data_IF_496250447641
#
_entry.id   IF_496250447641
#
_cell.length_a   1.000
_cell.length_b   1.000
_cell.length_c   1.000
_cell.angle_alpha   90.00
_cell.angle_beta   90.00
_cell.angle_gamma   90.00
#
_symmetry.space_group_name_H-M   'P 1'
#
loop_
_entity.id
_entity.type
_entity.pdbx_description
1 polymer ?
#
# COMPACT_ATOMS: atom_id res chain seq x y z
N UNK A 1 6.08 -81.29 7.84
CA UNK A 1 5.28 -80.31 7.94
C UNK A 1 4.91 -79.34 8.19
N UNK A 2 5.64 -78.31 7.53
CA UNK A 2 5.53 -76.64 8.19
C UNK A 2 6.90 -76.35 9.17
N UNK A 3 7.86 -75.49 8.63
CA UNK A 3 8.71 -74.31 8.97
C UNK A 3 8.34 -73.40 9.03
N UNK A 4 8.45 -72.68 10.46
CA UNK A 4 7.84 -71.53 10.65
C UNK A 4 8.87 -70.09 10.52
N UNK A 5 8.78 -69.32 9.89
CA UNK A 5 9.94 -68.22 9.57
C UNK A 5 9.21 -66.90 10.05
N UNK A 6 10.08 -66.12 10.71
CA UNK A 6 9.43 -64.69 11.63
C UNK A 6 9.73 -64.10 10.13
N UNK A 7 8.78 -63.03 10.19
CA UNK A 7 8.88 -61.81 9.22
C UNK A 7 9.27 -60.74 10.09
N UNK A 8 10.46 -59.98 10.16
CA UNK A 8 10.87 -58.94 10.38
C UNK A 8 10.07 -57.80 9.49
N UNK A 9 9.12 -57.02 10.08
CA UNK A 9 8.49 -55.63 9.32
C UNK A 9 9.14 -54.46 9.64
N UNK A 10 10.01 -53.89 8.65
CA UNK A 10 10.84 -52.71 8.59
C UNK A 10 10.24 -51.60 8.42
N UNK A 11 9.63 -51.33 9.59
CA UNK A 11 9.18 -49.79 9.25
C UNK A 11 9.70 -48.66 9.05
N UNK A 12 9.45 -48.33 7.53
CA UNK A 12 10.36 -47.05 6.96
C UNK A 12 9.39 -46.02 7.51
N UNK A 13 10.00 -45.21 8.17
CA UNK A 13 9.88 -43.76 8.44
C UNK A 13 10.48 -42.70 7.20
N UNK A 14 8.67 -42.51 6.63
CA UNK A 14 8.43 -41.18 5.34
C UNK A 14 8.80 -40.64 6.21
N UNK A 15 9.84 -39.27 6.11
CA UNK A 15 10.11 -38.03 5.89
C UNK A 15 9.64 -37.61 4.85
N UNK A 16 8.09 -36.93 5.66
CA UNK A 16 7.65 -35.74 4.45
C UNK A 16 8.66 -34.77 4.19
N UNK A 17 9.11 -35.01 2.83
CA UNK A 17 9.95 -34.05 2.65
C UNK A 17 8.86 -32.49 2.09
N UNK A 18 8.30 -31.34 2.60
CA UNK A 18 7.67 -30.83 2.09
C UNK A 18 8.57 -29.38 1.81
N UNK A 19 8.79 -30.04 0.04
CA UNK A 19 8.75 -29.22 -0.89
C UNK A 19 7.99 -27.81 -0.79
N UNK A 20 8.87 -26.74 -0.16
CA UNK A 20 8.27 -25.20 -0.33
C UNK A 20 8.37 -24.97 -1.46
N UNK A 21 6.90 -24.11 -2.52
CA UNK A 21 7.44 -23.54 -3.47
C UNK A 21 8.32 -22.81 -4.00
N UNK A 22 9.44 -23.10 -4.62
CA UNK A 22 10.48 -22.02 -4.73
C UNK A 22 10.77 -20.68 -5.47
N UNK A 23 10.24 -19.90 -4.87
CA UNK A 23 9.66 -18.24 -5.42
C UNK A 23 10.86 -18.31 -6.47
N UNK A 24 9.63 -17.81 -7.71
CA UNK A 24 9.90 -17.84 -9.19
C UNK A 24 10.81 -16.00 -9.11
N UNK A 25 11.92 -15.48 -9.02
CA UNK A 25 12.82 -14.57 -9.03
C UNK A 25 13.17 -14.45 -10.97
N UNK A 26 13.08 -12.99 -10.55
CA UNK A 26 13.60 -12.29 -12.01
C UNK A 26 14.86 -13.02 -12.28
N UNK A 27 16.16 -12.76 -13.55
CA UNK A 27 16.92 -13.69 -13.32
C UNK A 27 18.26 -12.82 -12.97
N UNK A 28 17.72 -11.72 -12.85
CA UNK A 28 18.98 -10.69 -11.89
C UNK A 28 18.42 -9.86 -10.92
N UNK A 29 17.23 -10.98 -9.77
CA UNK A 29 16.89 -10.87 -8.41
C UNK A 29 17.55 -12.28 -7.61
N UNK A 30 17.77 -11.70 -6.53
CA UNK A 30 18.66 -12.73 -5.54
C UNK A 30 17.92 -12.33 -4.19
N UNK A 31 18.01 -13.93 -3.71
CA UNK A 31 16.99 -13.92 -2.73
C UNK A 31 17.91 -14.58 -1.24
N UNK A 32 17.95 -13.94 -0.38
CA UNK A 32 18.92 -14.58 1.17
C UNK A 32 17.60 -14.52 2.36
N UNK A 33 17.57 -15.28 3.16
CA UNK A 33 17.10 -15.28 4.57
C UNK A 33 18.34 -15.31 5.74
N UNK A 34 18.35 -14.32 6.38
CA UNK A 34 19.30 -14.74 7.32
C UNK A 34 18.81 -15.32 8.75
N UNK A 35 19.78 -16.07 9.45
CA UNK A 35 19.22 -17.24 10.61
C UNK A 35 18.24 -16.23 11.69
N UNK A 36 18.35 -14.67 12.08
CA UNK A 36 17.47 -14.10 12.53
C UNK A 36 15.63 -13.38 12.27
N UNK A 37 15.69 -13.73 10.89
CA UNK A 37 14.86 -13.55 9.99
C UNK A 37 14.68 -13.03 8.98
N UNK A 38 15.33 -11.95 8.64
CA UNK A 38 15.80 -10.80 8.12
C UNK A 38 16.12 -11.32 7.02
N UNK A 39 14.94 -11.17 5.99
CA UNK A 39 14.66 -11.27 4.60
C UNK A 39 15.54 -10.13 3.89
N UNK A 40 16.61 -10.80 2.45
CA UNK A 40 17.40 -9.83 1.58
C UNK A 40 17.00 -9.86 0.59
N UNK A 41 16.69 -9.07 -0.35
CA UNK A 41 16.42 -8.93 -1.76
C UNK A 41 17.25 -7.89 -2.55
N UNK A 42 17.85 -8.58 -3.18
CA UNK A 42 19.46 -8.08 -3.86
C UNK A 42 18.89 -7.80 -5.39
N UNK A 43 18.27 -6.74 -6.14
CA UNK A 43 18.67 -6.70 -7.86
C UNK A 43 19.47 -6.42 -8.49
N UNK A 44 20.41 -6.74 -9.25
CA UNK A 44 21.69 -6.11 -10.21
C UNK A 44 21.11 -5.40 -10.79
N UNK A 45 21.37 -4.27 -10.92
CA UNK A 45 21.21 -3.49 -12.12
C UNK A 45 22.66 -2.82 -12.25
N UNK A 46 23.66 -3.07 -13.59
CA UNK A 46 24.90 -2.51 -13.70
C UNK A 46 24.40 -1.13 -14.79
N UNK A 47 23.56 -0.46 -14.91
CA UNK A 47 23.73 0.51 -15.65
C UNK A 47 24.14 2.17 -15.41
N UNK A 48 24.03 2.29 -14.17
CA UNK A 48 25.04 3.49 -13.25
C UNK A 48 25.76 3.14 -12.35
N UNK A 49 26.53 3.54 -11.94
CA UNK A 49 27.24 3.08 -10.81
C UNK A 49 26.57 3.56 -9.06
N UNK A 50 25.62 3.30 -9.20
CA UNK A 50 24.93 3.88 -7.81
C UNK A 50 24.04 2.56 -7.36
N UNK A 51 23.71 2.62 -6.01
CA UNK A 51 22.64 1.24 -5.27
C UNK A 51 21.29 2.57 -4.61
N UNK A 52 20.65 1.88 -4.33
CA UNK A 52 19.76 2.30 -3.60
C UNK A 52 19.87 0.89 -2.64
N UNK A 53 19.63 1.21 -1.17
CA UNK A 53 19.60 0.52 -0.03
C UNK A 53 17.80 1.29 0.36
N UNK A 54 17.35 0.15 0.48
CA UNK A 54 15.81 0.02 1.47
C UNK A 54 15.47 -0.77 2.70
N UNK A 55 15.01 -0.29 3.54
CA UNK A 55 14.70 -1.13 4.52
C UNK A 55 13.14 -0.97 4.95
N UNK A 56 12.52 -2.08 4.86
CA UNK A 56 10.97 -1.90 5.21
C UNK A 56 10.30 -2.62 5.85
N UNK A 57 9.52 -2.38 6.69
CA UNK A 57 8.83 -2.61 7.69
C UNK A 57 7.24 -3.37 7.75
N UNK A 58 6.57 -4.41 8.21
CA UNK A 58 5.39 -4.53 8.12
C UNK A 58 4.64 -3.41 9.44
N UNK A 59 4.46 -2.35 8.79
CA UNK A 59 4.28 -1.45 9.94
C UNK A 59 3.08 -0.19 9.32
N UNK A 60 2.63 0.36 9.75
CA UNK A 60 1.69 1.59 8.55
C UNK A 60 0.54 1.81 9.35
N UNK A 61 -0.25 2.71 9.30
CA UNK A 61 -1.79 2.85 9.82
C UNK A 61 -2.26 1.84 10.00
N UNK A 62 -2.34 0.46 9.29
CA UNK A 62 -3.05 -0.73 9.89
C UNK A 62 -3.05 -1.18 10.87
N UNK A 63 -1.61 -0.79 11.98
CA UNK A 63 -1.17 -1.35 13.33
C UNK A 63 -1.60 -0.21 14.12
N UNK A 64 -2.35 0.36 13.67
CA UNK A 64 -2.61 1.38 14.79
C UNK A 64 -4.09 1.67 15.23
N UNK A 65 -4.32 1.78 16.45
CA UNK A 65 -5.54 2.02 17.34
C UNK A 65 -5.37 3.42 17.22
N UNK A 66 -6.89 4.32 17.42
CA UNK A 66 -7.01 4.88 17.68
C UNK A 66 -5.67 6.32 18.80
N UNK A 67 -5.62 5.54 19.72
CA UNK A 67 -4.14 6.30 20.56
C UNK A 67 -2.92 6.29 19.71
N UNK A 68 -2.65 5.53 18.62
CA UNK A 68 -1.71 5.40 18.22
C UNK A 68 -1.74 6.14 16.45
N UNK A 69 -2.73 6.53 16.19
CA UNK A 69 -3.06 7.18 15.01
C UNK A 69 -2.08 8.28 14.57
N UNK A 70 -1.47 7.93 13.09
CA UNK A 70 -0.27 8.64 12.82
C UNK A 70 1.33 8.55 12.86
N UNK A 71 1.18 7.74 14.48
CA UNK A 71 2.60 7.58 14.49
C UNK A 71 3.52 6.46 13.98
N UNK A 72 2.79 5.98 13.14
CA UNK A 72 3.72 5.07 12.44
C UNK A 72 4.82 6.18 11.43
N UNK A 73 4.13 6.77 11.00
CA UNK A 73 4.27 8.56 9.82
C UNK A 73 5.16 9.06 10.84
N UNK A 74 4.86 9.74 12.15
CA UNK A 74 5.87 10.76 12.83
C UNK A 74 6.90 9.75 13.27
N UNK A 75 7.08 8.18 13.77
CA UNK A 75 8.25 7.43 14.14
C UNK A 75 9.10 7.46 12.38
N UNK A 76 8.45 7.41 11.34
CA UNK A 76 9.46 7.41 9.64
C UNK A 76 9.73 9.49 9.96
N UNK A 77 9.56 10.15 10.01
CA UNK A 77 10.40 11.40 10.61
C UNK A 77 11.26 11.49 11.60
N UNK A 78 11.23 10.51 12.72
CA UNK A 78 12.18 10.17 13.78
C UNK A 78 13.33 9.18 13.13
N UNK A 79 13.05 8.83 12.25
CA UNK A 79 14.57 7.78 11.50
C UNK A 79 15.56 8.80 11.16
N UNK A 80 15.51 10.17 10.28
CA UNK A 80 16.43 10.74 9.72
C UNK A 80 16.91 11.85 11.55
N UNK A 81 16.88 10.82 12.36
CA UNK A 81 17.51 12.22 13.70
C UNK A 81 18.41 11.61 14.44
N UNK A 82 18.32 11.69 15.92
CA UNK A 82 19.34 10.85 16.52
C UNK A 82 19.30 9.35 17.00
N UNK A 83 20.28 8.53 16.49
CA UNK A 83 20.63 7.63 16.90
C UNK A 83 21.97 6.92 17.70
N UNK A 84 22.21 6.04 17.36
CA UNK A 84 23.34 5.38 18.62
C UNK A 84 24.93 5.70 18.45
N UNK A 85 24.69 5.57 16.92
CA UNK A 85 26.27 6.20 15.92
C UNK A 85 25.79 7.52 16.08
N UNK A 86 25.12 8.37 15.91
CA UNK A 86 24.46 9.64 15.05
C UNK A 86 23.78 10.58 17.14
N UNK A 87 24.30 11.18 17.29
CA UNK A 87 23.61 11.09 18.80
C UNK A 87 22.55 12.47 18.73
N UNK A 88 22.85 13.60 17.34
CA UNK A 88 22.14 14.53 16.81
C UNK A 88 21.54 14.65 15.31
N UNK A 89 21.31 15.76 14.79
CA UNK A 89 20.85 15.69 13.69
C UNK A 89 21.83 16.26 13.10
N UNK A 90 22.68 17.20 13.41
CA UNK A 90 23.83 17.55 12.44
C UNK A 90 25.15 16.32 12.28
N UNK A 91 25.63 15.59 13.05
CA UNK A 91 26.20 14.35 12.93
C UNK A 91 25.55 13.47 11.88
N UNK A 92 24.09 13.18 12.61
CA UNK A 92 23.26 12.28 11.01
C UNK A 92 23.32 12.67 10.18
N UNK A 93 23.02 14.10 9.70
CA UNK A 93 22.82 14.83 8.31
C UNK A 93 24.30 15.34 7.79
N UNK A 94 25.70 15.71 8.58
CA UNK A 94 26.97 15.33 7.95
C UNK A 94 27.61 14.29 7.56
N UNK A 95 27.20 12.93 7.96
CA UNK A 95 27.61 11.16 7.60
C UNK A 95 26.73 11.37 6.18
N UNK A 96 25.34 11.75 6.26
CA UNK A 96 24.51 11.34 4.98
C UNK A 96 25.01 12.28 3.64
N UNK A 97 26.04 13.30 3.91
CA UNK A 97 26.22 14.56 2.97
C UNK A 97 28.65 13.74 2.75
N UNK A 98 28.60 13.10 3.95
CA UNK A 98 29.87 12.33 3.60
C UNK A 98 30.16 11.31 2.65
N UNK A 99 28.94 10.60 2.30
CA UNK A 99 28.66 9.56 2.01
C UNK A 99 28.07 9.75 0.39
N UNK A 100 27.69 10.80 0.09
CA UNK A 100 26.68 11.34 -0.66
C UNK A 100 25.13 10.76 -1.10
N UNK A 101 24.12 10.82 0.35
CA UNK A 101 23.08 10.09 0.33
C UNK A 101 22.16 10.80 0.18
N UNK A 102 21.20 10.52 -1.26
CA UNK A 102 20.40 10.85 -1.22
C UNK A 102 18.73 9.66 -0.39
N UNK A 103 18.52 10.33 0.52
CA UNK A 103 17.56 9.98 1.71
C UNK A 103 15.93 10.06 1.55
N UNK A 104 15.06 9.17 1.79
CA UNK A 104 13.62 9.60 1.86
C UNK A 104 13.09 8.25 2.68
N UNK A 105 11.78 8.42 3.09
CA UNK A 105 11.06 7.08 3.15
C UNK A 105 9.36 7.50 3.39
N UNK A 106 8.65 6.45 2.97
CA UNK A 106 7.05 6.45 2.67
C UNK A 106 6.58 5.85 3.61
N UNK A 107 5.47 5.96 4.23
CA UNK A 107 4.58 5.66 5.27
C UNK A 107 3.40 4.82 4.33
N UNK A 108 2.91 4.39 4.51
CA UNK A 108 1.63 3.35 3.66
C UNK A 108 0.64 2.98 4.44
N UNK A 109 0.00 2.59 4.63
CA UNK A 109 -1.66 1.41 5.37
C UNK A 109 -0.62 0.61 5.85
N UNK A 110 0.49 -0.40 5.03
CA UNK A 110 1.00 -1.77 5.34
C UNK A 110 2.49 -1.78 5.55
N UNK A 111 3.14 -0.94 5.24
CA UNK A 111 4.56 -0.71 4.58
C UNK A 111 5.26 0.54 5.29
N UNK A 112 5.94 0.66 5.90
CA UNK A 112 7.01 1.96 6.27
C UNK A 112 8.38 1.31 5.74
N UNK A 113 8.63 2.22 4.50
CA UNK A 113 9.60 1.87 4.09
C UNK A 113 10.88 3.24 3.95
N UNK A 114 12.71 3.26 4.18
CA UNK A 114 13.54 3.70 4.54
C UNK A 114 14.34 3.48 3.10
N UNK A 115 14.88 4.39 2.70
CA UNK A 115 15.99 4.45 1.49
C UNK A 115 16.93 5.28 1.42
N UNK A 116 18.25 4.70 1.39
CA UNK A 116 19.33 5.65 0.95
C UNK A 116 19.86 5.08 -0.33
N UNK A 117 20.29 6.02 -1.15
CA UNK A 117 20.02 6.10 -2.89
C UNK A 117 21.89 6.36 -2.71
N UNK A 118 22.86 6.03 -3.08
CA UNK A 118 24.22 6.48 -2.98
C UNK A 118 25.28 5.81 -4.02
N UNK A 119 26.04 6.32 -4.11
CA UNK A 119 27.56 5.38 -5.21
C UNK A 119 27.64 4.02 -4.39
N UNK A 120 27.56 3.35 -5.61
CA UNK A 120 27.87 1.99 -5.40
C UNK A 120 29.07 1.72 -4.52
N UNK A 121 30.13 2.05 -4.46
CA UNK A 121 31.48 2.15 -3.67
C UNK A 121 31.07 2.49 -2.46
N UNK A 122 29.93 3.51 -2.07
CA UNK A 122 29.71 3.86 -0.59
C UNK A 122 28.65 2.04 0.22
N UNK A 123 28.21 1.19 -0.82
CA UNK A 123 27.37 0.27 -0.09
C UNK A 123 27.44 -0.16 1.19
N UNK A 124 28.72 -0.56 1.87
CA UNK A 124 29.08 -1.02 3.07
C UNK A 124 28.60 0.29 4.27
N UNK A 125 29.72 1.20 4.00
CA UNK A 125 29.54 2.71 4.42
C UNK A 125 27.74 2.62 4.84
N UNK A 126 27.16 2.72 3.63
CA UNK A 126 25.38 3.43 3.51
C UNK A 126 24.60 2.22 4.57
N UNK A 127 25.27 0.54 4.33
CA UNK A 127 24.33 -0.53 5.16
C UNK A 127 24.51 -0.26 6.64
N UNK A 128 25.92 0.14 7.15
CA UNK A 128 26.03 0.53 8.24
C UNK A 128 25.82 1.73 9.01
N UNK A 129 25.32 2.87 7.89
CA UNK A 129 24.24 4.28 8.43
C UNK A 129 22.44 3.56 8.61
N UNK A 130 22.15 2.47 8.03
CA UNK A 130 21.19 2.23 7.48
C UNK A 130 20.92 1.25 8.94
N UNK A 131 21.81 0.20 9.55
CA UNK A 131 21.58 -0.23 10.48
C UNK A 131 21.56 0.36 11.76
N UNK A 132 22.17 2.15 12.24
CA UNK A 132 22.08 2.60 13.34
C UNK A 132 20.87 3.50 13.42
N UNK A 133 20.13 3.57 12.68
CA UNK A 133 19.22 4.24 12.52
C UNK A 133 18.13 3.60 12.32
N UNK A 134 17.46 2.31 12.14
CA UNK A 134 17.07 1.57 12.20
C UNK A 134 16.59 0.31 13.41
N UNK A 135 17.59 0.58 13.95
CA UNK A 135 18.11 -0.52 15.06
C UNK A 135 17.97 0.45 16.45
N UNK A 136 18.56 1.27 16.15
CA UNK A 136 19.09 2.57 17.27
C UNK A 136 18.53 3.65 17.53
N UNK A 137 17.17 4.16 17.10
CA UNK A 137 17.08 5.54 17.18
C UNK A 137 16.80 6.11 18.69
N UNK A 138 17.22 7.14 18.80
CA UNK A 138 16.87 7.69 20.70
C UNK A 138 15.70 8.31 20.90
N UNK A 139 15.15 8.35 19.89
CA UNK A 139 14.10 9.50 20.12
C UNK A 139 13.88 10.20 21.29
N UNK A 140 14.62 11.57 20.89
CA UNK A 140 15.06 12.54 22.05
C UNK A 140 13.57 13.48 21.74
N UNK A 141 13.41 13.65 23.70
CA UNK A 141 12.33 14.30 23.93
C UNK A 141 12.11 15.86 23.19
N UNK A 142 13.43 16.67 22.88
CA UNK A 142 13.61 18.04 22.03
C UNK A 142 13.20 17.57 20.72
N UNK A 143 13.98 16.79 20.18
CA UNK A 143 13.80 16.28 18.59
C UNK A 143 12.35 16.16 18.32
N UNK A 144 11.54 15.51 19.45
CA UNK A 144 10.32 15.15 18.76
C UNK A 144 9.35 15.81 18.93
N UNK A 145 9.52 16.77 19.97
CA UNK A 145 8.67 18.01 20.38
C UNK A 145 8.91 19.21 19.16
N UNK A 146 9.92 19.10 17.71
CA UNK A 146 9.61 19.90 17.17
C UNK A 146 9.31 19.36 16.02
N UNK A 147 9.48 17.54 15.79
CA UNK A 147 8.95 16.78 14.84
C UNK A 147 7.11 16.87 15.26
N UNK A 148 7.00 16.76 16.08
CA UNK A 148 5.45 16.35 15.94
C UNK A 148 4.78 17.69 15.51
N UNK A 149 5.43 19.53 15.53
CA UNK A 149 4.51 20.21 14.93
C UNK A 149 4.76 20.26 13.64
N UNK A 150 5.86 19.78 13.27
CA UNK A 150 6.02 19.47 11.69
C UNK A 150 5.37 18.43 10.26
N UNK A 151 4.71 17.11 11.54
CA UNK A 151 4.31 16.23 10.91
C UNK A 151 2.72 16.95 10.85
N UNK A 152 2.71 18.03 12.26
CA UNK A 152 0.70 18.50 12.54
C UNK A 152 1.08 19.69 11.37
N UNK A 153 2.14 20.32 10.99
CA UNK A 153 1.43 21.39 9.68
C UNK A 153 1.54 20.85 8.44
N UNK A 154 2.17 19.60 8.37
CA UNK A 154 1.98 18.61 7.36
C UNK A 154 0.56 18.19 6.70
N UNK A 155 -0.37 17.77 8.26
CA UNK A 155 -1.54 17.06 8.01
C UNK A 155 -2.10 18.84 8.13
N UNK A 156 -2.39 19.49 8.46
CA UNK A 156 -2.76 20.51 7.87
C UNK A 156 -2.85 21.25 6.90
N UNK A 157 -1.41 21.06 5.88
CA UNK A 157 -1.59 21.88 4.73
C UNK A 157 -2.44 20.46 3.57
N UNK A 158 -2.61 19.03 4.21
CA UNK A 158 -3.17 18.35 3.54
C UNK A 158 -4.89 19.09 3.79
N UNK A 159 -4.78 18.65 4.85
CA UNK A 159 -6.54 19.66 5.03
C UNK A 159 -6.36 20.75 4.17
N UNK A 160 -6.13 21.65 3.66
CA UNK A 160 -6.08 22.66 2.86
C UNK A 160 -6.38 22.26 1.48
N UNK A 161 -6.15 20.41 0.87
CA UNK A 161 -6.91 20.54 -0.22
C UNK A 161 -7.95 20.52 0.00
N UNK A 162 -8.63 21.16 -0.98
CA UNK A 162 -10.88 20.96 -0.65
C UNK A 162 -11.08 18.97 -0.68
N UNK A 163 -10.49 18.37 -1.44
CA UNK A 163 -10.46 16.90 -1.55
C UNK A 163 -10.30 16.36 -0.01
N UNK A 164 -9.95 16.88 0.85
CA UNK A 164 -9.74 16.35 2.05
C UNK A 164 -10.49 15.50 2.26
N UNK A 165 -11.51 17.02 2.99
CA UNK A 165 -12.65 16.74 3.94
C UNK A 165 -13.48 15.25 3.45
N UNK A 166 -13.46 15.23 1.74
CA UNK A 166 -14.67 13.82 1.23
C UNK A 166 -13.59 12.60 1.14
N UNK A 167 -12.71 13.02 0.84
CA UNK A 167 -11.94 11.85 1.28
C UNK A 167 -11.63 10.99 3.11
N UNK A 168 -11.65 11.85 3.43
CA UNK A 168 -11.59 11.74 4.95
C UNK A 168 -12.86 11.43 5.49
N UNK A 169 -14.03 12.26 4.88
CA UNK A 169 -15.38 11.31 5.59
C UNK A 169 -15.51 9.88 5.06
N UNK A 170 -15.28 9.92 3.78
CA UNK A 170 -15.49 9.00 3.10
C UNK A 170 -14.85 7.24 3.94
N UNK A 171 -13.43 7.59 4.29
CA UNK A 171 -12.62 6.61 5.03
C UNK A 171 -13.70 6.47 6.11
N UNK A 172 -13.74 7.42 7.18
CA UNK A 172 -14.75 7.23 8.13
C UNK A 172 -16.27 6.57 8.03
N UNK A 173 -17.10 6.61 6.94
CA UNK A 173 -18.03 5.99 6.76
C UNK A 173 -17.34 4.50 6.08
N UNK A 174 -16.93 4.35 5.41
CA UNK A 174 -16.13 3.17 4.92
C UNK A 174 -15.75 2.31 6.07
N UNK A 175 -14.73 2.50 6.94
CA UNK A 175 -13.97 2.09 7.91
C UNK A 175 -14.33 1.74 9.60
N UNK A 176 -15.70 2.73 9.62
CA UNK A 176 -16.28 3.12 10.88
C UNK A 176 -14.74 2.98 11.82
N UNK A 177 -15.13 2.12 12.83
CA UNK A 177 -14.11 1.86 14.33
C UNK A 177 -12.90 1.90 14.00
N UNK A 178 -12.51 1.36 12.62
CA UNK A 178 -11.53 1.00 12.59
C UNK A 178 -10.65 1.87 11.33
N UNK A 179 -11.15 3.04 11.34
CA UNK A 179 -10.81 4.18 10.42
C UNK A 179 -9.24 5.04 10.63
N UNK A 180 -9.00 4.38 11.56
CA UNK A 180 -7.41 4.48 12.18
C UNK A 180 -6.50 3.87 11.57
N UNK A 181 -6.94 2.97 11.11
CA UNK A 181 -6.26 1.95 10.23
C UNK A 181 -5.77 1.95 9.02
N UNK A 182 -6.92 3.55 8.51
CA UNK A 182 -6.91 2.98 7.18
C UNK A 182 -6.04 4.53 7.08
N UNK A 183 -5.93 5.89 8.60
CA UNK A 183 -5.61 6.94 8.33
C UNK A 183 -3.83 6.99 8.45
N UNK A 184 -3.20 7.57 7.28
CA UNK A 184 -1.92 7.43 7.35
C UNK A 184 -1.61 8.75 8.56
N UNK A 185 -2.01 9.76 7.65
CA UNK A 185 -1.27 11.20 8.46
C UNK A 185 -2.31 11.14 9.95
N UNK A 186 -3.22 10.78 10.52
CA UNK A 186 -3.00 10.52 11.65
C UNK A 186 -4.26 11.43 12.60
N UNK A 187 -3.86 11.85 13.53
CA UNK A 187 -4.82 12.58 14.13
C UNK A 187 -3.82 13.36 15.14
N UNK A 188 -4.29 14.94 14.69
CA UNK A 188 -3.81 16.01 15.35
C UNK A 188 -3.29 16.32 16.84
N UNK A 189 -4.45 15.63 17.66
CA UNK A 189 -4.30 15.56 19.14
C UNK A 189 -3.07 14.19 19.65
N UNK A 190 -3.45 13.44 18.63
CA UNK A 190 -3.00 11.87 19.34
C UNK A 190 -0.90 12.35 18.59
N UNK A 191 -0.91 12.77 17.34
CA UNK A 191 0.33 13.24 16.58
C UNK A 191 1.05 14.22 17.91
N UNK A 192 0.90 15.93 18.23
CA UNK A 192 0.91 16.84 19.25
C UNK A 192 1.60 15.84 20.57
N UNK A 193 0.70 15.46 20.95
CA UNK A 193 0.67 14.50 22.05
C UNK A 193 1.65 13.12 22.49
N UNK A 194 2.14 13.36 21.16
CA UNK A 194 3.01 12.27 21.11
C UNK A 194 4.32 12.16 21.76
N UNK A 195 5.20 10.67 22.58
CA UNK A 195 6.11 10.60 23.52
C UNK A 195 6.90 9.68 22.94
N UNK A 196 8.32 9.40 23.48
CA UNK A 196 8.92 9.10 23.45
C UNK A 196 8.87 7.09 23.61
N UNK A 197 8.13 7.49 25.20
CA UNK A 197 7.88 5.64 24.97
C UNK A 197 6.09 4.96 24.20
N UNK A 198 6.25 6.19 23.76
CA UNK A 198 5.09 5.51 22.40
C UNK A 198 5.87 5.09 21.16
N UNK A 199 6.71 5.84 20.64
CA UNK A 199 7.68 5.48 19.85
C UNK A 199 7.96 4.32 19.81
N UNK A 200 9.01 3.85 21.60
CA UNK A 200 9.32 2.67 21.91
C UNK A 200 8.15 1.68 21.41
N UNK A 201 7.35 1.70 22.19
CA UNK A 201 6.33 0.55 22.13
C UNK A 201 6.26 0.61 20.76
N UNK A 202 5.78 1.21 19.76
CA UNK A 202 6.04 0.61 17.63
C UNK A 202 7.24 -0.04 17.40
N UNK A 203 8.40 0.43 18.05
CA UNK A 203 9.79 -0.05 17.81
C UNK A 203 9.75 -1.29 18.49
N UNK A 204 9.68 -1.39 19.76
CA UNK A 204 9.69 -2.78 20.04
C UNK A 204 8.52 -3.87 19.89
N UNK A 205 6.96 -3.43 18.89
CA UNK A 205 6.35 -4.19 18.32
C UNK A 205 6.38 -4.56 16.74
N UNK A 206 7.22 -4.05 16.34
CA UNK A 206 6.92 -3.80 14.92
C UNK A 206 8.38 -3.96 14.19
N UNK A 207 9.57 -3.12 14.63
CA UNK A 207 11.11 -2.88 13.92
C UNK A 207 11.59 -4.18 14.91
N UNK A 208 11.44 -5.39 13.95
CA UNK A 208 12.11 -6.50 14.08
C UNK A 208 13.01 -7.14 12.51
N UNK A 209 14.11 -7.89 12.74
CA UNK A 209 14.67 -8.67 11.34
C UNK A 209 13.39 -9.49 11.09
N UNK A 210 13.00 -10.26 11.30
CA UNK A 210 12.13 -10.70 10.84
C UNK A 210 10.21 -10.20 10.95
N UNK A 211 10.23 -9.30 11.28
CA UNK A 211 9.20 -8.24 10.62
C UNK A 211 9.56 -7.06 9.28
N UNK A 212 10.85 -7.43 8.76
CA UNK A 212 11.18 -6.38 8.48
C UNK A 212 11.62 -7.32 6.50
N UNK A 213 12.40 -6.47 5.43
CA UNK A 213 12.96 -7.05 4.28
C UNK A 213 13.89 -5.70 4.16
N UNK A 214 14.82 -6.11 3.73
CA UNK A 214 16.11 -5.24 3.21
C UNK A 214 16.25 -5.58 1.50
N UNK A 215 15.67 -4.50 0.98
CA UNK A 215 15.89 -4.47 -0.76
C UNK A 215 17.01 -3.64 -1.25
N UNK A 216 17.77 -4.21 -1.94
CA UNK A 216 18.98 -3.49 -2.45
C UNK A 216 19.31 -3.66 -4.05
N UNK A 217 18.70 -2.56 -4.54
CA UNK A 217 19.14 -2.56 -5.95
C UNK A 217 20.33 -1.60 -6.81
N UNK A 218 20.70 -1.99 -7.86
CA UNK A 218 21.65 -1.23 -8.82
C UNK A 218 23.23 -1.54 -9.05
N UNK A 219 24.30 -1.10 -9.28
CA UNK A 219 25.71 -1.83 -9.00
C UNK A 219 26.02 -2.11 -8.16
N UNK A 220 25.28 -3.59 -7.99
CA UNK A 220 25.98 -4.14 -6.99
C UNK A 220 26.60 -5.68 -7.05
N UNK A 221 27.46 -6.34 -6.47
CA UNK A 221 28.18 -7.64 -5.95
C UNK A 221 27.45 -8.50 -5.44
N UNK A 222 26.63 -9.37 -6.00
CA UNK A 222 25.39 -10.30 -5.51
C UNK A 222 26.33 -10.76 -3.90
N UNK A 223 27.44 -11.39 -4.45
CA UNK A 223 28.08 -12.03 -2.86
C UNK A 223 28.76 -10.96 -2.09
N UNK A 224 29.38 -10.22 -2.32
CA UNK A 224 29.78 -9.14 -1.59
C UNK A 224 28.64 -8.44 -0.81
N UNK A 225 27.55 -8.16 -1.10
CA UNK A 225 26.60 -7.42 -0.32
C UNK A 225 26.41 -8.18 0.22
N UNK A 226 25.35 -9.48 -0.27
CA UNK A 226 25.28 -10.49 0.94
C UNK A 226 26.19 -10.99 2.18
N UNK A 227 27.61 -10.54 2.13
CA UNK A 227 28.32 -10.97 3.07
C UNK A 227 28.70 -9.68 3.77
N UNK A 228 28.30 -8.44 3.27
CA UNK A 228 28.32 -7.26 3.87
C UNK A 228 27.06 -7.19 5.00
N UNK A 229 26.26 -7.30 4.19
CA UNK A 229 24.39 -7.44 5.35
C UNK A 229 24.51 -8.93 6.19
N UNK A 230 25.16 -9.68 5.92
CA UNK A 230 25.76 -10.66 6.98
C UNK A 230 26.57 -10.67 7.90
N UNK A 231 27.13 -9.03 7.89
CA UNK A 231 28.39 -8.85 8.68
C UNK A 231 27.30 -7.85 9.57
N UNK A 232 27.07 -6.88 9.42
CA UNK A 232 26.58 -5.69 9.55
C UNK A 232 24.86 -6.50 10.63
N UNK A 233 24.14 -6.96 9.79
CA UNK A 233 22.69 -7.13 10.38
C UNK A 233 22.67 -8.79 11.13
N UNK A 234 23.31 -9.57 10.90
CA UNK A 234 23.16 -11.04 11.70
C UNK A 234 23.42 -10.71 13.04
N UNK A 235 23.88 -10.08 13.91
CA UNK A 235 23.62 -9.03 15.18
C UNK A 235 22.28 -9.54 15.40
N UNK A 236 21.32 -8.27 14.81
CA UNK A 236 20.23 -7.58 15.28
C UNK A 236 19.24 -9.04 15.45
N UNK A 237 18.72 -8.99 16.80
CA UNK A 237 17.99 -10.25 17.60
C UNK A 237 16.99 -9.88 16.60
N UNK A 238 16.19 -11.74 16.10
CA UNK A 238 14.90 -11.33 15.78
C UNK A 238 13.95 -11.40 17.05
N UNK A 239 12.91 -11.36 16.73
CA UNK A 239 11.44 -10.97 17.79
C UNK A 239 11.60 -12.24 18.59
N UNK A 240 11.29 -12.27 19.55
CA UNK A 240 10.64 -13.67 20.29
C UNK A 240 8.91 -14.09 20.11
N UNK A 241 8.43 -13.16 19.67
CA UNK A 241 6.80 -13.57 18.83
C UNK A 241 6.81 -12.98 17.23
N UNK A 242 5.30 -13.59 17.35
CA UNK A 242 4.96 -12.96 15.75
C UNK A 242 4.16 -11.41 15.77
N UNK A 243 4.38 -10.16 15.66
CA UNK A 243 3.56 -9.66 16.21
C UNK A 243 2.13 -8.99 16.29
N UNK A 244 1.94 -10.13 14.82
CA UNK A 244 0.28 -10.07 13.89
C UNK A 244 -0.34 -10.96 14.35
N UNK A 245 0.35 -12.02 15.37
CA UNK A 245 -0.31 -12.93 16.34
C UNK A 245 -0.72 -12.57 17.76
N UNK A 246 0.50 -11.60 18.64
CA UNK A 246 0.42 -11.18 19.40
C UNK A 246 -0.20 -9.84 19.47
N UNK A 247 -0.38 -9.66 18.72
CA UNK A 247 -1.49 -7.96 18.57
C UNK A 247 -2.55 -8.05 16.75
N UNK A 248 -3.23 -9.58 16.96
CA UNK A 248 -3.96 -9.15 15.39
C UNK A 248 -4.93 -8.20 15.63
N UNK A 249 -4.77 -8.14 13.38
CA UNK A 249 -5.54 -6.85 13.12
C UNK A 249 -6.85 -7.18 12.95
N UNK A 250 -8.11 -6.59 13.30
CA UNK A 250 -9.41 -6.84 13.50
C UNK A 250 -9.98 -7.00 11.74
N UNK A 251 -10.26 -7.62 11.42
CA UNK A 251 -11.18 -7.46 10.00
C UNK A 251 -11.84 -6.37 9.98
N UNK A 252 -12.25 -5.56 8.97
CA UNK A 252 -12.99 -4.46 8.91
C UNK A 252 -14.53 -5.30 8.79
N UNK A 253 -15.21 -4.15 9.35
CA UNK A 253 -17.03 -4.96 9.31
C UNK A 253 -17.58 -4.42 8.47
N UNK A 254 -18.43 -5.04 7.69
CA UNK A 254 -18.85 -5.24 6.27
C UNK A 254 -19.85 -4.13 6.11
N UNK A 255 -20.28 -3.30 5.06
CA UNK A 255 -20.87 -1.98 5.09
C UNK A 255 -22.06 -3.22 4.64
N UNK A 256 -23.25 -2.11 5.40
CA UNK A 256 -24.60 -2.89 5.68
C UNK A 256 -25.55 -2.51 4.85
N UNK A 257 -25.61 -1.17 4.22
CA UNK A 257 -26.51 -0.73 3.29
C UNK A 257 -25.50 0.03 2.81
N UNK A 258 -26.18 0.87 1.92
CA UNK A 258 -25.88 2.08 0.89
C UNK A 258 -25.93 3.50 2.21
N UNK A 259 -24.72 3.99 2.27
CA UNK A 259 -24.23 5.25 3.15
C UNK A 259 -24.10 6.36 2.41
N UNK A 260 -24.40 7.66 2.39
CA UNK A 260 -24.59 8.68 1.94
C UNK A 260 -24.40 9.79 2.48
N UNK A 261 -23.73 11.12 2.12
CA UNK A 261 -23.17 12.03 3.12
C UNK A 261 -23.09 13.34 1.80
N UNK A 262 -23.21 14.50 2.22
CA UNK A 262 -22.77 15.54 1.45
C UNK A 262 -22.28 16.68 2.38
N UNK A 263 -21.46 16.99 1.70
CA UNK A 263 -19.82 18.30 2.05
C UNK A 263 -20.07 19.32 1.82
N UNK A 264 -20.63 20.51 2.04
CA UNK A 264 -20.82 21.82 1.70
C UNK A 264 -19.64 22.55 1.81
N UNK A 265 -18.69 23.18 0.82
CA UNK A 265 -17.78 23.65 1.50
C UNK A 265 -17.73 25.34 0.49
N UNK A 266 -16.68 26.19 1.21
CA UNK A 266 -16.61 27.36 0.48
C UNK A 266 -15.08 27.22 -0.37
N UNK A 267 -13.95 25.96 -0.33
CA UNK A 267 -12.88 26.07 -0.74
C UNK A 267 -12.99 25.74 -2.05
N UNK A 268 -13.63 25.02 -2.70
CA UNK A 268 -13.59 24.73 -4.58
C UNK A 268 -15.16 25.18 -4.93
N UNK A 269 -15.27 25.60 -6.71
CA UNK A 269 -16.25 25.95 -6.73
C UNK A 269 -16.61 24.26 -7.64
N UNK A 270 -15.62 23.45 -8.05
CA UNK A 270 -16.08 21.85 -8.90
C UNK A 270 -16.41 21.21 -7.68
N UNK A 271 -17.22 20.40 -8.04
CA UNK A 271 -18.35 19.72 -7.49
C UNK A 271 -17.33 18.39 -7.49
N UNK A 272 -17.28 16.83 -6.61
CA UNK A 272 -16.80 15.62 -6.83
C UNK A 272 -17.83 14.49 -5.92
N UNK A 273 -17.74 14.09 -6.26
CA UNK A 273 -18.82 12.34 -6.05
C UNK A 273 -17.67 11.43 -5.90
N UNK A 274 -17.84 11.03 -4.62
CA UNK A 274 -16.50 9.62 -4.54
C UNK A 274 -17.77 8.40 -4.05
N UNK A 275 -17.89 7.56 -4.56
CA UNK A 275 -18.19 6.69 -4.66
C UNK A 275 -17.14 4.99 -3.77
N UNK A 276 -17.32 4.37 -2.89
CA UNK A 276 -16.42 3.36 -2.66
C UNK A 276 -17.04 2.25 -2.07
N UNK A 277 -16.17 1.26 -2.32
CA UNK A 277 -16.95 -0.53 -2.10
C UNK A 277 -15.61 -1.13 -1.29
N UNK A 278 -15.78 -1.99 -0.19
CA UNK A 278 -14.98 -3.21 0.36
C UNK A 278 -14.72 -4.06 -1.41
N UNK A 279 -13.54 -3.94 -1.67
CA UNK A 279 -12.78 -4.88 -2.49
C UNK A 279 -12.15 -6.11 -2.03
N UNK A 280 -11.35 -6.80 -3.13
CA UNK A 280 -10.72 -8.26 -3.09
C UNK A 280 -9.24 -7.40 -1.72
N UNK A 281 -8.64 -8.50 -1.45
CA UNK A 281 -7.58 -8.29 -0.59
C UNK A 281 -6.48 -9.55 -0.67
N UNK A 282 -5.25 -9.56 -0.51
CA UNK A 282 -4.29 -10.33 -0.57
C UNK A 282 -4.54 -11.62 -0.03
N UNK A 283 -5.19 -11.48 1.32
CA UNK A 283 -5.69 -12.94 1.94
C UNK A 283 -6.53 -14.10 1.90
N UNK A 284 -7.75 -13.15 1.43
CA UNK A 284 -8.62 -14.24 0.83
C UNK A 284 -9.25 -13.99 -0.44
N UNK A 285 -9.12 -13.39 -0.91
CA UNK A 285 -9.21 -13.06 -3.22
C UNK A 285 -7.64 -13.23 -3.59
N UNK A 286 -6.94 -13.63 -3.64
CA UNK A 286 -5.85 -12.94 -4.32
C UNK A 286 -6.03 -12.76 -5.84
N UNK A 287 -6.98 -14.19 -6.74
CA UNK A 287 -7.27 -13.44 -7.57
C UNK A 287 -8.01 -12.40 -8.37
N UNK A 288 -9.25 -12.19 -7.12
CA UNK A 288 -9.90 -11.00 -7.72
C UNK A 288 -9.55 -9.73 -7.58
N UNK A 289 -7.95 -9.40 -6.73
CA UNK A 289 -7.18 -8.45 -6.69
C UNK A 289 -6.63 -8.04 -8.37
N UNK A 290 -5.66 -9.04 -9.05
CA UNK A 290 -5.80 -8.58 -10.65
C UNK A 290 -6.93 -8.45 -11.50
N UNK A 291 -7.81 -9.61 -10.93
CA UNK A 291 -9.18 -8.73 -11.94
C UNK A 291 -9.79 -7.20 -11.86
N UNK A 292 -9.34 -6.91 -10.43
CA UNK A 292 -9.67 -5.37 -10.25
C UNK A 292 -8.88 -4.69 -10.67
N UNK A 293 -7.33 -5.08 -10.93
CA UNK A 293 -6.61 -4.25 -11.67
C UNK A 293 -7.22 -3.91 -13.00
N UNK A 294 -7.17 -5.22 -13.81
CA UNK A 294 -7.71 -5.26 -15.33
C UNK A 294 -8.93 -4.50 -15.58
N UNK A 295 -10.45 -4.94 -14.42
CA UNK A 295 -11.40 -4.10 -14.52
C UNK A 295 -10.97 -2.63 -14.63
N UNK A 296 -10.43 -2.22 -13.40
CA UNK A 296 -10.56 -0.62 -13.98
C UNK A 296 -9.26 -0.11 -14.44
N UNK A 297 -8.36 -0.81 -15.40
CA UNK A 297 -7.83 -0.19 -16.32
C UNK A 297 -8.91 0.10 -17.76
N UNK A 298 -9.46 -1.29 -17.76
CA UNK A 298 -10.45 -0.53 -19.21
C UNK A 298 -11.77 0.07 -18.56
N UNK A 299 -12.09 0.29 -17.47
CA UNK A 299 -13.09 1.47 -17.43
C UNK A 299 -12.31 2.65 -17.11
N UNK A 300 -11.16 2.92 -16.88
CA UNK A 300 -10.63 4.42 -17.02
C UNK A 300 -10.29 4.81 -18.37
N UNK A 301 -10.03 3.61 -19.44
CA UNK A 301 -9.40 3.96 -20.61
C UNK A 301 -10.41 5.04 -21.28
N UNK A 302 -9.96 6.17 -22.33
CA UNK A 302 -10.50 7.43 -23.19
C UNK A 302 -11.76 6.53 -23.86
N UNK A 303 -11.86 5.42 -24.52
CA UNK A 303 -12.52 4.82 -25.20
C UNK A 303 -13.92 4.07 -24.54
N UNK A 304 -13.69 3.70 -23.44
CA UNK A 304 -14.65 3.09 -22.37
C UNK A 304 -16.06 3.65 -22.57
N UNK A 305 -17.25 2.95 -22.35
CA UNK A 305 -18.77 3.56 -22.16
C UNK A 305 -18.41 4.43 -20.80
N UNK A 306 -17.72 4.37 -19.79
CA UNK A 306 -17.80 4.86 -18.70
C UNK A 306 -17.20 6.81 -19.26
N UNK A 307 -15.98 6.75 -20.21
CA UNK A 307 -15.31 7.94 -20.11
C UNK A 307 -16.89 8.48 -21.34
N UNK A 308 -17.33 7.35 -22.51
CA UNK A 308 -18.29 7.89 -23.08
C UNK A 308 -19.25 8.79 -22.82
N UNK A 309 -19.61 7.80 -21.87
CA UNK A 309 -20.83 8.29 -21.02
C UNK A 309 -20.93 9.34 -19.93
N UNK A 310 -19.65 9.72 -19.17
CA UNK A 310 -19.60 10.99 -18.32
C UNK A 310 -18.90 12.16 -19.24
N UNK A 311 -17.63 11.65 -19.16
CA UNK A 311 -16.58 12.96 -19.75
C UNK A 311 -16.95 13.47 -21.29
N UNK A 312 -17.38 12.57 -22.58
CA UNK A 312 -17.23 12.92 -24.04
C UNK A 312 -18.78 13.63 -23.88
N UNK A 313 -20.19 13.15 -23.14
CA UNK A 313 -21.19 13.72 -23.18
C UNK A 313 -20.77 14.90 -22.22
N UNK A 314 -19.69 15.68 -21.66
CA UNK A 314 -20.02 16.89 -20.91
C UNK A 314 -20.21 16.54 -19.65
N UNK A 315 -20.61 15.70 -18.57
CA UNK A 315 -21.31 15.48 -17.80
C UNK A 315 -20.24 15.80 -16.88
N UNK A 316 -19.08 15.32 -16.61
CA UNK A 316 -17.74 15.53 -16.06
C UNK A 316 -16.80 15.69 -16.62
N UNK A 317 -15.99 16.28 -15.96
CA UNK A 317 -14.16 16.44 -16.20
C UNK A 317 -13.52 15.06 -15.72
N UNK A 318 -13.70 14.82 -14.61
CA UNK A 318 -13.38 13.23 -14.35
C UNK A 318 -14.16 12.62 -13.91
N UNK A 319 -13.43 11.22 -13.93
CA UNK A 319 -14.69 9.82 -13.90
C UNK A 319 -13.27 8.69 -13.79
N UNK A 320 -12.75 8.23 -12.38
CA UNK A 320 -11.79 7.60 -12.59
C UNK A 320 -12.02 6.39 -11.34
N UNK A 321 -12.37 4.83 -11.61
CA UNK A 321 -12.42 4.21 -10.74
C UNK A 321 -11.29 3.59 -10.58
N UNK A 322 -10.81 3.51 -9.26
CA UNK A 322 -9.69 2.90 -8.81
C UNK A 322 -9.56 2.12 -7.66
N UNK A 323 -8.89 0.54 -7.78
CA UNK A 323 -8.47 -0.02 -6.60
C UNK A 323 -7.39 -0.19 -6.31
N UNK A 324 -7.30 -0.56 -4.67
CA UNK A 324 -6.28 -0.16 -4.20
C UNK A 324 -5.70 -1.54 -3.33
N UNK A 325 -4.45 -2.32 -3.68
CA UNK A 325 -4.44 -3.63 -3.48
C UNK A 325 -3.70 -3.27 -2.14
N UNK A 326 -4.62 -4.42 -0.81
CA UNK A 326 -4.03 -4.50 0.51
C UNK A 326 -4.25 -5.33 1.00
N UNK A 327 -3.85 -6.13 2.07
CA UNK A 327 -3.69 -7.76 2.24
C UNK A 327 -4.61 -7.26 3.70
N UNK A 328 -5.24 -6.16 4.15
CA UNK A 328 -6.63 -5.91 5.17
C UNK A 328 -7.61 -5.09 3.78
N UNK A 329 -8.44 -5.50 3.72
CA UNK A 329 -9.33 -5.18 2.44
C UNK A 329 -9.05 -3.95 1.59
N UNK A 330 -8.63 -4.06 0.12
CA UNK A 330 -8.60 -3.25 0.04
C UNK A 330 -9.85 -2.72 -1.03
N UNK A 331 -9.80 -0.79 -0.89
CA UNK A 331 -10.78 -0.24 -1.11
C UNK A 331 -10.80 -0.35 -2.67
N UNK A 332 -12.54 -0.43 -3.35
CA UNK A 332 -12.37 -0.20 -4.83
C UNK A 332 -13.06 1.52 -4.42
N UNK A 333 -12.78 2.26 -5.89
CA UNK A 333 -13.68 3.73 -5.60
C UNK A 333 -13.90 4.36 -6.85
N UNK A 334 -14.95 4.46 -7.09
CA UNK A 334 -15.02 5.74 -8.02
C UNK A 334 -15.19 7.02 -8.23
N UNK A 335 -14.29 8.09 -8.18
CA UNK A 335 -13.85 9.71 -8.71
C UNK A 335 -14.76 10.20 -9.73
N UNK A 336 -15.39 11.25 -9.36
CA UNK A 336 -16.19 11.42 -10.75
C UNK A 336 -16.28 13.27 -9.99
N UNK A 337 -15.83 14.23 -11.33
CA UNK A 337 -16.27 15.85 -10.71
C UNK A 337 -17.16 15.86 -11.82
N UNK A 338 -18.36 15.91 -11.66
CA UNK A 338 -19.23 16.72 -11.87
C UNK A 338 -19.26 18.14 -12.56
N UNK A 339 -20.28 18.33 -14.26
CA UNK A 339 -20.06 19.06 -14.31
C UNK A 339 -21.28 20.19 -13.13
N UNK A 340 -20.74 21.33 -13.16
CA UNK A 340 -21.64 22.34 -11.96
C UNK A 340 -22.96 22.37 -12.04
N UNK A 341 -23.37 22.90 -13.15
CA UNK A 341 -24.64 22.68 -13.97
C UNK A 341 -25.28 21.80 -14.09
N UNK A 342 -24.61 20.30 -13.71
CA UNK A 342 -25.61 19.21 -14.70
C UNK A 342 -25.00 18.05 -13.68
N UNK A 343 -25.06 18.16 -11.91
CA UNK A 343 -24.59 17.47 -11.10
C UNK A 343 -25.68 16.14 -10.96
N UNK A 344 -27.26 16.47 -10.84
CA UNK A 344 -27.91 15.50 -10.88
C UNK A 344 -27.82 14.52 -12.03
N UNK A 345 -28.06 15.43 -13.46
CA UNK A 345 -27.72 14.12 -14.57
C UNK A 345 -26.28 13.25 -14.56
N UNK A 346 -25.40 13.96 -13.99
CA UNK A 346 -24.05 13.47 -13.50
C UNK A 346 -24.39 11.78 -12.89
N UNK A 347 -24.52 12.33 -11.67
CA UNK A 347 -25.01 11.39 -10.65
C UNK A 347 -25.84 10.16 -11.25
N UNK A 348 -27.03 10.44 -11.62
CA UNK A 348 -28.10 9.68 -12.44
C UNK A 348 -27.28 9.18 -13.59
N UNK A 349 -26.54 9.34 -14.40
CA UNK A 349 -25.76 8.72 -15.50
C UNK A 349 -24.42 7.73 -14.93
N UNK A 350 -24.16 8.14 -13.75
CA UNK A 350 -22.90 7.21 -12.81
C UNK A 350 -23.68 6.27 -12.95
N UNK A 351 -24.62 6.11 -11.91
CA UNK A 351 -25.48 4.82 -11.35
C UNK A 351 -25.98 4.40 -12.51
N UNK A 352 -26.02 4.56 -13.57
CA UNK A 352 -26.81 3.45 -15.13
C UNK A 352 -25.27 3.11 -15.43
N UNK A 353 -24.49 3.92 -15.38
CA UNK A 353 -23.16 3.40 -15.96
C UNK A 353 -22.78 2.32 -14.49
N UNK A 354 -22.86 2.14 -13.67
CA UNK A 354 -22.53 1.23 -12.30
C UNK A 354 -23.21 -0.21 -12.33
N UNK A 355 -24.62 0.21 -13.03
CA UNK A 355 -25.82 -0.71 -12.94
C UNK A 355 -25.37 -1.98 -14.86
N UNK A 356 -24.62 -1.03 -15.17
CA UNK A 356 -24.50 -1.71 -16.74
C UNK A 356 -22.74 -2.42 -16.88
N UNK A 357 -22.02 -2.19 -15.73
CA UNK A 357 -20.79 -2.76 -15.57
C UNK A 357 -20.55 -4.46 -15.88
N UNK A 358 -21.73 -5.16 -15.83
CA UNK A 358 -21.62 -6.55 -15.27
C UNK A 358 -22.50 -6.91 -16.64
N UNK A 359 -22.93 -6.21 -17.45
CA UNK A 359 -23.38 -6.84 -18.91
C UNK A 359 -22.56 -7.40 -19.52
N UNK A 360 -22.88 -8.13 -20.10
CA UNK A 360 -22.00 -8.73 -21.59
C UNK A 360 -21.31 -7.75 -22.66
N UNK A 361 -21.73 -7.14 -23.24
CA UNK A 361 -21.59 -6.29 -23.98
C UNK A 361 -20.66 -5.06 -23.59
N UNK A 362 -20.78 -4.74 -22.48
CA UNK A 362 -20.17 -3.28 -21.87
C UNK A 362 -18.76 -3.26 -21.77
N UNK A 363 -17.76 -4.38 -22.01
CA UNK A 363 -16.40 -4.58 -22.04
C UNK A 363 -16.17 -5.18 -23.73
N UNK A 364 -15.53 -5.20 -24.48
CA UNK A 364 -15.10 -6.04 -25.71
C UNK A 364 -13.80 -6.43 -25.42
N UNK A 365 -13.63 -7.64 -26.28
CA UNK A 365 -12.19 -8.34 -26.52
C UNK A 365 -11.06 -7.71 -26.45
N UNK A 366 -11.51 -7.13 -27.38
CA UNK A 366 -9.88 -5.75 -28.02
C UNK A 366 -9.89 -5.33 -26.57
N UNK A 367 -10.70 -4.81 -25.68
CA UNK A 367 -10.09 -3.77 -24.52
C UNK A 367 -9.77 -4.65 -23.31
N UNK A 368 -10.19 -6.13 -23.43
CA UNK A 368 -10.00 -6.99 -22.40
C UNK A 368 -8.17 -7.30 -22.71
N UNK A 369 -7.73 -7.45 -24.16
CA UNK A 369 -6.80 -8.20 -24.50
C UNK A 369 -5.82 -6.77 -24.47
N UNK A 370 -6.38 -5.36 -24.83
CA UNK A 370 -4.99 -4.06 -24.57
C UNK A 370 -5.23 -3.80 -23.68
N UNK A 371 -5.91 -4.31 -22.33
CA UNK A 371 -5.78 -3.98 -20.66
C UNK A 371 -4.73 -4.69 -20.53
N UNK A 372 -4.67 -5.76 -20.44
CA UNK A 372 -3.78 -6.85 -20.07
C UNK A 372 -2.37 -6.52 -20.65
N UNK A 373 -1.87 -6.49 -21.90
CA UNK A 373 -1.18 -5.59 -22.31
C UNK A 373 -0.31 -4.25 -21.99
N UNK A 374 -0.98 -3.50 -21.64
CA UNK A 374 -1.11 -1.72 -21.53
C UNK A 374 -0.23 -1.84 -19.85
N UNK A 375 -1.00 -2.78 -18.79
CA UNK A 375 -0.66 -3.19 -17.85
C UNK A 375 0.71 -4.16 -17.67
N UNK A 376 0.56 -4.78 -18.46
CA UNK A 376 2.35 -5.82 -18.47
C UNK A 376 3.27 -4.51 -18.65
N UNK A 377 2.97 -3.74 -19.66
CA UNK A 377 3.52 -2.74 -19.94
C UNK A 377 4.10 -1.51 -19.15
N UNK A 378 3.23 -1.03 -18.44
CA UNK A 378 3.01 -0.41 -17.52
C UNK A 378 4.27 -1.42 -16.06
N UNK A 379 4.07 -2.52 -15.94
CA UNK A 379 4.21 -2.92 -15.04
C UNK A 379 6.36 -3.67 -14.94
N UNK A 380 6.15 -2.90 -16.59
CA UNK A 380 8.25 -3.35 -16.84
C UNK A 380 8.64 -1.64 -16.57
N UNK A 381 7.64 -0.79 -17.23
CA UNK A 381 8.08 0.73 -16.75
C UNK A 381 8.60 0.86 -15.38
N UNK A 382 7.65 0.53 -14.97
CA UNK A 382 8.04 0.81 -13.60
C UNK A 382 9.36 0.08 -12.71
N UNK A 383 9.55 -0.64 -13.60
CA UNK A 383 11.36 -0.82 -12.77
C UNK A 383 12.72 -0.73 -13.54
N UNK A 384 12.39 0.79 -14.12
CA UNK A 384 13.46 1.34 -15.17
C UNK A 384 14.18 2.25 -13.98
N UNK A 385 13.73 2.34 -13.22
CA UNK A 385 14.46 2.86 -11.95
C UNK A 385 14.27 2.21 -10.68
N UNK A 386 15.79 2.35 -10.68
CA UNK A 386 16.43 1.27 -9.12
C UNK A 386 15.90 1.63 -7.90
N UNK A 387 15.25 2.71 -7.64
CA UNK A 387 14.42 3.41 -6.40
C UNK A 387 13.31 2.79 -6.31
N UNK A 388 12.57 3.32 -7.57
CA UNK A 388 11.12 2.77 -7.82
C UNK A 388 10.79 1.23 -7.65
N UNK A 389 11.49 0.89 -8.12
CA UNK A 389 11.80 -0.81 -8.08
C UNK A 389 11.54 -1.61 -6.65
N UNK A 390 12.86 -0.69 -5.93
CA UNK A 390 13.06 -0.93 -4.37
C UNK A 390 11.76 -0.80 -3.74
N UNK A 391 11.34 0.23 -3.51
CA UNK A 391 9.92 0.72 -3.19
C UNK A 391 8.83 -0.09 -3.71
N UNK A 392 8.34 -0.52 -4.89
CA UNK A 392 7.64 -1.72 -5.50
C UNK A 392 7.69 -2.88 -5.19
N UNK A 393 9.11 -3.46 -4.94
CA UNK A 393 9.22 -4.71 -4.09
C UNK A 393 8.99 -4.62 -2.68
N UNK A 394 9.22 -3.53 -2.00
CA UNK A 394 8.65 -3.73 -0.41
C UNK A 394 7.36 -3.70 -0.41
N UNK A 395 6.78 -2.83 -1.05
CA UNK A 395 5.29 -2.53 -0.74
C UNK A 395 4.68 -3.91 -1.74
N UNK A 396 4.92 -4.78 -2.28
CA UNK A 396 4.63 -5.93 -2.45
C UNK A 396 4.38 -7.43 -1.59
N UNK A 397 5.87 -7.26 -0.84
CA UNK A 397 6.22 -8.33 0.18
C UNK A 397 5.36 -7.77 1.28
N UNK A 398 5.40 -6.55 1.81
CA UNK A 398 4.36 -6.32 2.93
C UNK A 398 2.72 -6.66 2.70
N UNK A 399 2.39 -5.76 1.93
CA UNK A 399 0.76 -6.27 1.30
C UNK A 399 0.20 -7.17 0.74
N UNK A 400 1.53 -7.93 0.02
CA UNK A 400 1.07 -9.70 -0.57
C UNK A 400 2.09 -10.07 -0.23
N UNK A 401 3.10 -10.64 -1.27
CA UNK A 401 4.17 -11.08 -1.59
C UNK A 401 4.41 -11.32 -2.71
N UNK A 402 6.45 -11.25 -2.58
CA UNK A 402 6.87 -10.91 -3.68
C UNK A 402 6.99 -12.74 -4.64
N UNK A 403 5.99 -13.00 -4.50
CA UNK A 403 5.40 -14.16 -5.09
C UNK A 403 4.65 -14.10 -6.33
N UNK A 404 3.95 -12.50 -5.44
CA UNK A 404 2.58 -12.37 -5.91
C UNK A 404 2.92 -11.51 -7.35
N UNK A 405 4.28 -10.49 -7.01
CA UNK A 405 4.23 -9.75 -7.70
C UNK A 405 5.25 -10.24 -8.67
N UNK A 406 6.02 -10.95 -8.58
CA UNK A 406 6.84 -12.04 -9.86
C UNK A 406 5.90 -12.80 -10.43
N UNK A 407 4.62 -13.16 -9.94
CA UNK A 407 3.62 -14.00 -11.21
C UNK A 407 2.44 -12.64 -11.85
N UNK A 408 2.42 -11.36 -10.92
CA UNK A 408 1.49 -10.58 -11.86
C UNK A 408 1.52 -10.07 -13.10
N UNK A 409 2.43 -10.46 -14.21
CA UNK A 409 1.59 -10.46 -15.37
C UNK A 409 1.07 -11.72 -15.65
N UNK A 410 1.94 -12.77 -15.36
CA UNK A 410 1.04 -14.08 -15.67
C UNK A 410 -0.26 -14.23 -15.13
N UNK A 411 -1.04 -13.59 -14.26
CA UNK A 411 -2.26 -13.69 -13.98
C UNK A 411 -3.11 -12.71 -13.98
N UNK A 412 -2.77 -11.12 -14.51
CA UNK A 412 -2.88 -10.40 -14.95
C UNK A 412 -4.20 -10.99 -16.49
N UNK A 413 -2.72 -12.17 -17.28
CA UNK A 413 -2.94 -12.48 -18.60
C UNK A 413 -4.04 -13.71 -18.80
N UNK A 414 -4.58 -14.24 -17.73
CA UNK A 414 -5.53 -15.39 -16.82
C UNK A 414 -6.44 -14.70 -17.26
N UNK A 415 -6.69 -13.19 -16.84
CA UNK A 415 -8.19 -13.06 -16.57
C UNK A 415 -9.34 -12.84 -17.89
N UNK A 416 -10.34 -13.60 -17.50
CA UNK A 416 -11.40 -13.82 -18.61
C UNK A 416 -12.53 -12.77 -18.67
N UNK A 417 -13.28 -12.65 -19.32
CA UNK A 417 -14.50 -11.85 -19.55
C UNK A 417 -15.23 -12.54 -18.49
N UNK A 418 -15.45 -13.40 -17.91
CA UNK A 418 -16.38 -13.79 -16.94
C UNK A 418 -15.76 -13.87 -15.47
N UNK A 419 -14.28 -13.59 -15.39
CA UNK A 419 -13.57 -13.24 -14.32
C UNK A 419 -14.42 -11.82 -13.49
N UNK A 420 -13.92 -10.81 -14.96
CA UNK A 420 -14.40 -9.28 -14.73
C UNK A 420 -16.51 -9.06 -14.53
N UNK A 421 -17.11 -9.94 -15.31
CA UNK A 421 -18.27 -9.55 -14.94
C UNK A 421 -18.87 -10.25 -13.68
N UNK A 422 -17.88 -11.15 -13.11
CA UNK A 422 -17.84 -12.01 -11.57
C UNK A 422 -17.32 -10.83 -10.64
N UNK A 423 -16.39 -10.48 -10.57
CA UNK A 423 -16.01 -9.31 -9.92
C UNK A 423 -16.84 -8.16 -9.63
N UNK A 424 -17.54 -7.81 -10.68
CA UNK A 424 -18.44 -6.19 -10.97
C UNK A 424 -19.60 -7.12 -9.74
N UNK A 425 -19.78 -8.66 -10.19
CA UNK A 425 -21.50 -8.60 -9.52
C UNK A 425 -20.84 -8.68 -7.50
N UNK A 426 -19.48 -9.46 -7.88
CA UNK A 426 -19.38 -9.86 -6.36
C UNK A 426 -18.58 -8.40 -5.37
N UNK A 427 -18.02 -7.40 -6.15
CA UNK A 427 -17.97 -6.18 -5.27
C UNK A 427 -18.37 -5.05 -4.93
N UNK A 428 -18.91 -4.62 -6.37
CA UNK A 428 -19.96 -3.71 -6.81
C UNK A 428 -21.09 -3.07 -6.76
N UNK A 429 -21.44 -4.42 -8.04
CA UNK A 429 -23.17 -4.10 -8.45
C UNK A 429 -24.09 -4.84 -7.30
N UNK A 430 -25.30 -4.07 -6.72
CA UNK A 430 -26.30 -4.39 -6.31
C UNK A 430 -25.43 -5.06 -4.56
N UNK A 431 -23.87 -4.32 -4.21
CA UNK A 431 -23.12 -4.28 -3.05
C UNK A 431 -23.30 -3.10 -2.42
N UNK A 432 -23.47 -2.87 -0.90
CA UNK A 432 -23.73 -1.74 -0.44
C UNK A 432 -22.15 -0.94 -0.47
N UNK A 433 -22.61 0.67 -0.46
CA UNK A 433 -20.92 1.23 -0.89
C UNK A 433 -21.55 3.27 0.05
N UNK A 434 -20.42 3.44 0.03
CA UNK A 434 -20.02 4.81 1.28
C UNK A 434 -20.18 5.22 -0.86
N UNK A 435 -21.30 6.82 -0.23
CA UNK A 435 -21.37 7.48 -1.57
C UNK A 435 -20.95 8.90 -1.09
N UNK A 436 -20.36 9.84 -1.10
CA UNK A 436 -20.12 10.95 -1.05
C UNK A 436 -19.91 12.45 -1.62
N UNK A 437 -20.89 13.29 -1.93
CA UNK A 437 -20.40 14.69 -2.70
C UNK A 437 -20.45 15.90 -1.91
N UNK A 438 -19.01 16.05 -2.33
CA UNK A 438 -18.30 17.41 -1.76
C UNK A 438 -19.31 18.69 -2.56
N UNK A 439 -19.60 19.37 -2.67
CA UNK A 439 -20.42 20.66 -3.55
C UNK A 439 -20.25 22.22 -2.62
N UNK A 440 -20.24 22.88 -3.26
CA UNK A 440 -19.99 24.49 -3.16
C UNK A 440 -21.47 24.78 -2.39
N UNK A 441 -21.10 25.59 -1.53
CA UNK A 441 -22.27 25.99 -0.94
C UNK A 441 -23.75 26.61 -1.55
N UNK A 442 -23.14 27.90 -2.07
CA UNK A 442 -24.35 28.18 -3.30
C UNK A 442 -24.62 27.77 -4.09
N UNK A 443 -23.82 26.15 -4.62
CA UNK A 443 -24.25 25.35 -5.76
C UNK A 443 -25.09 24.04 -5.11
N UNK A 444 -25.22 24.26 -3.94
CA UNK A 444 -26.33 23.30 -3.03
C UNK A 444 -27.39 23.91 -3.52
N UNK A 445 -27.51 25.46 -2.79
CA UNK A 445 -28.90 25.84 -2.84
C UNK A 445 -29.62 25.64 -4.42
N UNK A 446 -29.03 25.50 -5.38
CA UNK A 446 -29.84 25.41 -6.67
C UNK A 446 -30.24 23.99 -6.92
N UNK A 447 -28.96 23.23 -6.91
CA UNK A 447 -28.78 22.08 -7.00
C UNK A 447 -29.37 21.12 -6.22
N UNK A 448 -29.55 21.12 -5.06
CA UNK A 448 -30.63 20.78 -4.04
C UNK A 448 -30.39 19.27 -3.70
N UNK A 449 -29.42 18.79 -3.49
CA UNK A 449 -28.41 17.25 -3.74
C UNK A 449 -29.44 16.40 -2.95
N UNK A 450 -29.82 16.96 -1.88
CA UNK A 450 -30.68 15.67 -1.12
C UNK A 450 -31.79 15.42 -1.25
N UNK A 451 -32.38 15.93 -2.47
CA UNK A 451 -33.29 15.53 -3.22
C UNK A 451 -33.25 14.00 -3.87
N UNK A 452 -32.07 13.53 -4.72
CA UNK A 452 -31.42 12.94 -5.48
C UNK A 452 -30.01 12.17 -4.51
N UNK A 453 -29.46 12.76 -3.91
CA UNK A 453 -28.16 11.74 -3.59
C UNK A 453 -28.38 11.51 -2.33
N UNK A 454 -29.29 10.43 -2.15
CA UNK A 454 -29.63 9.27 -0.96
C UNK A 454 -30.18 8.30 -1.06
N UNK A 455 -29.99 6.89 -0.07
CA UNK A 455 -30.40 6.14 -0.57
C UNK A 455 -31.67 5.93 -0.88
N UNK A 456 -32.16 4.85 -2.18
CA UNK A 456 -33.53 4.94 -2.02
C UNK A 456 -33.69 3.72 -1.24
N UNK A 457 -34.73 3.97 -0.14
CA UNK A 457 -35.13 2.23 0.80
C UNK A 457 -35.17 1.26 -0.12
#
# INVERSE_FOLDING_TARGET
MMRTTPFFILALLLHSITVFPQQKLDENMYFKKLPNGLEVLVVVDNTIPMATIEIACRNGSFTETNEFNGLSHLYEHLFFKANKDYPDYQSFDKKSNELDINSNATTREEVVNYFFTLPSSNLKPGLKFMNSAIRYPKFNKEDMQMENEVVNAEFTRQESNPMFALIDANKKHMWGADYSRKNIIGNHDVILSATPSKMDSIKNKYYWPNNAVLVIVGDVKVNETFNAVDEIFSSWKASPFDPFKKWPIPEFKPILKNDYYILETDKTQVPYMLFSWHGPDTRNDIPGTYIADVFSFIVNQNGSKLKQALINSGLAQVAEVNYYTQKYTGPISLMISPNPARVKDCYEEALKQIALWDEDDYLSDLQIERAKRLLSIDAIERREVAADYAHTLSFWWASASIDYYTHYEENLNKVTRKDLLDYVKRYIKDKPYCAGLLIHKNNAVTVKPQEFFKSTN
#
